data_IF_060662673719
#
_entry.id   IF_060662673719
#
_cell.length_a   1.000
_cell.length_b   1.000
_cell.length_c   1.000
_cell.angle_alpha   90.00
_cell.angle_beta   90.00
_cell.angle_gamma   90.00
#
_symmetry.space_group_name_H-M   'P 1'
#
loop_
_entity.id
_entity.type
_entity.pdbx_description
1 polymer ?
#
# COMPACT_ATOMS: atom_id res chain seq x y z
N UNK A 1 -17.28 -0.88 17.49
CA UNK A 1 -17.74 -0.90 15.96
C UNK A 1 -16.43 -0.98 15.28
N UNK A 2 -15.95 -2.13 15.38
CA UNK A 2 -14.58 -2.31 14.24
C UNK A 2 -14.59 -2.12 13.04
N UNK A 3 -14.14 -1.24 12.08
CA UNK A 3 -14.42 -0.75 10.94
C UNK A 3 -13.43 -1.62 10.62
N UNK A 4 -13.00 -2.85 10.25
CA UNK A 4 -12.11 -3.41 9.79
C UNK A 4 -11.51 -2.64 8.51
N UNK A 5 -10.74 -2.17 7.69
CA UNK A 5 -10.27 -2.30 6.89
C UNK A 5 -10.19 -2.75 5.78
N UNK A 6 -11.11 -3.24 4.69
CA UNK A 6 -11.59 -4.52 3.90
C UNK A 6 -10.00 -3.86 3.08
N UNK A 7 -8.56 -3.91 3.13
CA UNK A 7 -8.30 -4.19 2.30
C UNK A 7 -8.00 -5.15 1.22
N UNK A 8 -8.33 -4.37 -0.17
CA UNK A 8 -8.45 -5.45 -1.02
C UNK A 8 -7.19 -5.88 -1.22
N UNK A 9 -7.90 -7.47 -0.89
CA UNK A 9 -6.43 -8.29 -0.89
C UNK A 9 -6.28 -8.70 -2.29
N UNK A 10 -5.71 -7.79 -3.35
CA UNK A 10 -5.32 -7.78 -4.54
C UNK A 10 -4.39 -9.52 -4.06
N UNK A 11 -4.50 -10.28 -4.88
CA UNK A 11 -3.57 -11.67 -5.21
C UNK A 11 -3.04 -11.55 -6.11
N UNK A 12 -1.98 -11.94 -6.49
CA UNK A 12 -1.31 -11.85 -7.42
C UNK A 12 -0.34 -13.38 -7.59
N UNK A 13 -0.56 -13.52 -8.94
CA UNK A 13 0.54 -15.05 -9.19
C UNK A 13 1.81 -14.87 -9.06
N UNK A 14 2.50 -15.85 -8.55
CA UNK A 14 3.55 -16.11 -8.37
C UNK A 14 4.30 -17.22 -9.19
N UNK A 15 5.09 -16.51 -10.21
CA UNK A 15 5.66 -17.20 -10.98
C UNK A 15 6.79 -17.98 -10.94
N UNK A 16 7.83 -17.16 -10.08
CA UNK A 16 9.02 -17.79 -9.66
C UNK A 16 8.43 -19.54 -8.42
N UNK A 17 7.18 -19.62 -8.01
CA UNK A 17 6.63 -20.79 -7.47
C UNK A 17 6.02 -21.82 -7.76
N UNK A 18 5.59 -21.55 -9.52
CA UNK A 18 5.34 -21.87 -10.76
C UNK A 18 5.35 -23.16 -10.87
N UNK A 19 4.59 -24.24 -10.73
CA UNK A 19 5.05 -25.68 -11.44
C UNK A 19 5.24 -25.91 -12.76
N UNK A 20 5.48 -24.89 -13.86
CA UNK A 20 5.61 -25.19 -15.39
C UNK A 20 5.48 -26.39 -16.13
N UNK A 21 6.13 -27.90 -15.03
CA UNK A 21 5.68 -28.91 -16.07
C UNK A 21 4.41 -29.48 -16.05
N UNK A 22 4.05 -29.38 -14.22
CA UNK A 22 2.02 -29.83 -14.48
C UNK A 22 1.54 -28.85 -15.33
N UNK A 23 1.98 -27.41 -15.54
CA UNK A 23 1.37 -26.35 -16.59
C UNK A 23 1.06 -27.13 -18.08
N UNK A 24 2.46 -27.35 -18.84
CA UNK A 24 2.55 -27.73 -19.30
C UNK A 24 1.74 -29.21 -19.96
N UNK A 25 1.76 -29.57 -19.03
CA UNK A 25 0.98 -31.69 -19.01
C UNK A 25 -0.38 -31.12 -19.01
N UNK A 26 -0.48 -30.48 -18.05
CA UNK A 26 -2.54 -30.11 -18.07
C UNK A 26 -2.87 -29.25 -19.53
N UNK A 27 -2.22 -28.25 -20.13
CA UNK A 27 -2.43 -27.93 -21.09
C UNK A 27 -2.14 -28.79 -22.43
N UNK A 28 -1.46 -29.34 -22.49
CA UNK A 28 -1.15 -30.82 -23.74
C UNK A 28 -2.18 -31.55 -23.20
N UNK A 29 -2.55 -31.91 -22.03
CA UNK A 29 -3.54 -33.11 -22.09
C UNK A 29 -5.40 -32.75 -22.27
N UNK A 30 -5.66 -31.43 -22.47
CA UNK A 30 -6.74 -30.99 -22.82
C UNK A 30 -7.09 -31.23 -24.07
N UNK A 31 -8.66 -32.10 -24.23
CA UNK A 31 -8.70 -32.39 -25.41
C UNK A 31 -9.69 -31.35 -26.21
N UNK A 32 -9.03 -30.21 -26.67
CA UNK A 32 -9.31 -29.01 -27.18
C UNK A 32 -9.70 -29.30 -28.43
N UNK A 33 -9.42 -30.73 -29.64
CA UNK A 33 -10.15 -30.75 -30.55
C UNK A 33 -11.99 -30.52 -30.28
N UNK A 34 -11.89 -31.34 -29.22
CA UNK A 34 -13.46 -31.90 -28.73
C UNK A 34 -14.20 -30.79 -28.06
N UNK A 35 -13.28 -29.68 -27.41
CA UNK A 35 -13.81 -28.47 -26.36
C UNK A 35 -14.01 -27.73 -27.56
N UNK A 36 -13.76 -27.48 -28.89
CA UNK A 36 -13.98 -26.77 -29.87
C UNK A 36 -15.02 -26.97 -30.86
N UNK A 37 -15.12 -28.49 -30.94
CA UNK A 37 -15.78 -29.19 -32.49
C UNK A 37 -16.80 -28.17 -33.06
N UNK A 38 -17.96 -27.90 -31.76
CA UNK A 38 -19.15 -26.84 -32.26
C UNK A 38 -19.54 -25.28 -31.30
N UNK A 39 -18.72 -24.89 -31.64
CA UNK A 39 -17.86 -23.76 -30.89
C UNK A 39 -17.58 -22.55 -31.90
N UNK A 40 -18.02 -21.48 -32.21
CA UNK A 40 -17.81 -20.52 -33.32
C UNK A 40 -16.48 -20.10 -32.50
N UNK A 41 -15.65 -18.96 -32.78
CA UNK A 41 -14.36 -18.75 -32.64
C UNK A 41 -14.40 -17.79 -31.70
N UNK A 42 -15.46 -17.40 -31.35
CA UNK A 42 -15.68 -15.79 -29.90
C UNK A 42 -15.89 -17.20 -29.05
N UNK A 43 -16.36 -18.02 -29.41
CA UNK A 43 -16.97 -18.84 -27.88
C UNK A 43 -16.06 -20.06 -27.46
N UNK A 44 -15.05 -20.34 -28.59
CA UNK A 44 -14.27 -21.09 -28.33
C UNK A 44 -12.81 -20.15 -27.84
N UNK A 45 -12.68 -19.28 -28.45
CA UNK A 45 -11.77 -17.88 -27.41
C UNK A 45 -11.87 -17.67 -25.59
N UNK A 46 -13.22 -17.34 -25.50
CA UNK A 46 -14.22 -17.81 -24.30
C UNK A 46 -13.73 -18.76 -23.42
N UNK A 47 -14.01 -19.88 -24.03
CA UNK A 47 -13.68 -21.42 -23.98
C UNK A 47 -11.97 -21.50 -23.45
N UNK A 48 -11.52 -21.00 -23.91
CA UNK A 48 -10.20 -21.26 -24.12
C UNK A 48 -9.23 -20.62 -22.67
N UNK A 49 -9.66 -18.62 -22.68
CA UNK A 49 -9.43 -18.27 -21.43
C UNK A 49 -9.78 -19.02 -20.52
N UNK A 50 -11.00 -19.57 -20.10
CA UNK A 50 -11.61 -19.95 -18.71
C UNK A 50 -10.25 -21.25 -18.30
N UNK A 51 -10.51 -22.33 -19.60
CA UNK A 51 -9.68 -23.59 -18.98
C UNK A 51 -8.45 -22.96 -18.85
N UNK A 52 -7.63 -22.12 -19.56
CA UNK A 52 -6.40 -21.78 -19.48
C UNK A 52 -5.66 -20.93 -17.64
N UNK A 53 -7.21 -20.14 -17.49
CA UNK A 53 -6.99 -19.08 -16.00
C UNK A 53 -6.94 -20.21 -15.11
N UNK A 54 -8.01 -21.41 -15.40
CA UNK A 54 -7.97 -22.32 -13.89
C UNK A 54 -6.52 -23.30 -13.69
N UNK A 55 -6.20 -23.73 -15.28
CA UNK A 55 -4.83 -24.64 -15.33
C UNK A 55 -3.96 -23.58 -14.71
N UNK A 56 -4.41 -22.04 -14.74
CA UNK A 56 -2.91 -21.36 -14.64
C UNK A 56 -2.72 -21.54 -13.07
N UNK A 57 -4.05 -21.23 -12.08
CA UNK A 57 -4.75 -20.91 -11.00
C UNK A 57 -4.24 -22.67 -10.25
N UNK A 58 -4.35 -23.70 -10.60
CA UNK A 58 -3.92 -25.21 -10.64
C UNK A 58 -2.21 -25.37 -10.17
N UNK A 59 -1.54 -24.67 -11.20
CA UNK A 59 0.14 -24.41 -11.37
C UNK A 59 0.83 -23.66 -10.74
N UNK A 60 0.32 -22.43 -10.62
CA UNK A 60 0.91 -21.26 -10.21
C UNK A 60 -0.22 -20.97 -8.77
N UNK A 61 1.00 -20.93 -7.80
CA UNK A 61 0.36 -20.93 -6.36
C UNK A 61 -0.12 -19.20 -6.24
N UNK A 62 -1.12 -18.47 -6.30
CA UNK A 62 -1.88 -17.18 -6.05
C UNK A 62 -0.93 -16.90 -4.64
N UNK A 63 -0.23 -15.96 -4.62
CA UNK A 63 0.42 -14.84 -3.69
C UNK A 63 -0.28 -14.17 -3.37
N UNK A 64 -0.66 -13.56 -1.65
CA UNK A 64 -1.20 -12.46 -1.83
C UNK A 64 0.19 -11.21 -1.37
N UNK A 65 -0.35 -10.15 -2.69
CA UNK A 65 0.78 -9.43 -2.10
C UNK A 65 1.31 -8.76 -0.47
N UNK A 66 2.38 -9.43 -0.11
CA UNK A 66 2.88 -8.90 0.80
C UNK A 66 3.35 -7.65 1.22
N UNK A 67 1.71 -6.68 1.13
CA UNK A 67 2.05 -5.25 1.60
C UNK A 67 3.20 -5.56 2.41
N UNK A 68 4.68 -4.93 1.57
CA UNK A 68 6.04 -5.13 2.24
C UNK A 68 5.50 -4.54 4.04
N UNK A 69 4.92 -4.91 4.51
CA UNK A 69 5.02 -4.66 6.36
C UNK A 69 6.34 -3.30 6.35
N UNK A 70 5.56 -2.29 6.41
CA UNK A 70 5.91 -0.99 6.64
C UNK A 70 7.29 -0.97 6.90
N UNK A 71 8.57 -1.30 6.63
CA UNK A 71 9.66 -1.87 7.11
C UNK A 71 9.84 -0.30 8.27
N UNK A 72 9.81 -0.30 9.49
CA UNK A 72 10.35 0.33 10.42
C UNK A 72 10.68 1.22 10.16
N UNK A 73 10.70 2.75 10.02
CA UNK A 73 11.86 3.54 9.40
C UNK A 73 13.22 3.55 10.94
N UNK A 74 14.59 3.84 10.31
CA UNK A 74 15.59 3.50 10.86
C UNK A 74 15.16 5.11 12.30
N UNK A 75 14.77 5.47 11.88
CA UNK A 75 14.56 6.98 12.57
C UNK A 75 13.32 6.76 13.92
N UNK A 76 12.67 5.58 14.06
CA UNK A 76 11.46 5.77 14.56
C UNK A 76 11.60 4.56 15.72
N UNK A 77 12.47 5.87 17.32
CA UNK A 77 13.19 4.89 17.73
C UNK A 77 11.27 4.36 19.14
N UNK A 78 11.51 3.26 20.01
CA UNK A 78 10.53 2.50 20.44
C UNK A 78 9.51 3.39 21.33
N UNK A 79 9.99 4.45 21.88
CA UNK A 79 9.79 5.85 23.33
C UNK A 79 9.24 6.58 21.94
N UNK A 80 9.60 6.79 20.41
CA UNK A 80 8.58 7.83 19.96
C UNK A 80 7.46 7.35 19.54
N UNK A 81 7.50 5.63 19.17
CA UNK A 81 5.85 5.33 18.68
C UNK A 81 5.47 5.22 19.90
N UNK A 82 5.54 5.20 21.15
CA UNK A 82 4.71 5.38 22.34
C UNK A 82 3.93 6.91 22.25
N UNK A 83 4.90 7.53 21.97
CA UNK A 83 4.80 9.41 22.09
C UNK A 83 3.52 9.55 20.99
N UNK A 84 3.73 9.18 19.85
CA UNK A 84 3.09 9.02 18.30
C UNK A 84 1.33 8.04 18.91
N UNK A 85 1.30 7.61 19.81
CA UNK A 85 0.09 6.81 20.05
C UNK A 85 -0.08 7.43 21.22
N UNK A 86 0.09 8.20 22.19
CA UNK A 86 -0.40 9.06 22.55
C UNK A 86 -0.58 10.64 21.99
N UNK A 87 -0.01 10.73 21.49
CA UNK A 87 -0.97 11.82 20.31
C UNK A 87 -2.46 11.53 19.71
N UNK A 88 -2.05 10.09 19.04
CA UNK A 88 -3.03 10.02 18.48
C UNK A 88 -4.46 10.02 19.90
N UNK A 89 -3.94 9.43 20.57
CA UNK A 89 -5.07 9.20 21.49
C UNK A 89 -6.11 10.36 22.56
N UNK A 90 -4.83 11.45 22.41
CA UNK A 90 -5.32 13.07 22.92
C UNK A 90 -6.04 13.53 21.57
N UNK A 91 -5.62 13.28 20.42
CA UNK A 91 -6.75 13.79 19.25
C UNK A 91 -8.07 13.42 19.59
N UNK A 92 -8.28 11.95 19.68
CA UNK A 92 -9.68 11.36 20.26
C UNK A 92 -9.89 12.43 21.15
N UNK A 93 -9.18 12.16 22.46
CA UNK A 93 -9.95 12.87 23.56
C UNK A 93 -10.26 14.18 23.56
N UNK A 94 -9.43 15.29 23.09
CA UNK A 94 -9.63 16.22 21.79
C UNK A 94 -10.99 16.25 21.45
N UNK A 95 -11.46 15.94 20.40
CA UNK A 95 -12.33 15.73 19.57
C UNK A 95 -13.47 15.36 20.00
N UNK A 96 -13.53 14.71 21.63
CA UNK A 96 -14.67 13.84 22.21
C UNK A 96 -14.66 15.00 23.87
N UNK A 97 -14.13 16.08 23.51
CA UNK A 97 -14.55 17.14 24.31
C UNK A 97 -13.73 16.80 25.65
N UNK A 98 -12.93 16.01 25.74
CA UNK A 98 -12.50 15.51 27.69
C UNK A 98 -10.74 16.20 28.01
N UNK A 99 -10.49 16.62 26.41
CA UNK A 99 -9.19 17.47 26.77
C UNK A 99 -9.06 18.53 25.99
N UNK A 100 -8.52 19.79 26.60
CA UNK A 100 -8.20 20.95 26.44
C UNK A 100 -7.54 20.97 25.17
N UNK A 101 -7.68 22.11 24.41
CA UNK A 101 -7.25 21.83 23.07
C UNK A 101 -5.43 22.54 23.28
N UNK A 102 -5.04 23.29 24.39
CA UNK A 102 -4.07 23.62 24.66
C UNK A 102 -3.12 22.19 25.18
N UNK A 103 -4.06 21.68 25.96
CA UNK A 103 -2.60 19.72 25.82
C UNK A 103 -3.02 19.25 25.04
N UNK A 104 -3.93 19.21 24.02
CA UNK A 104 -3.71 18.02 22.81
C UNK A 104 -2.28 18.78 22.40
N UNK A 105 -2.30 20.17 21.72
CA UNK A 105 -1.23 21.43 21.00
C UNK A 105 0.26 20.82 21.35
N UNK A 106 0.27 21.05 23.01
CA UNK A 106 1.08 20.99 23.28
C UNK A 106 2.24 19.51 23.30
N UNK A 107 1.44 18.26 23.57
CA UNK A 107 1.76 16.69 23.04
C UNK A 107 2.21 16.56 21.72
N UNK A 108 0.94 17.35 21.17
CA UNK A 108 1.04 17.61 19.17
C UNK A 108 2.60 17.64 18.85
N UNK A 109 2.82 18.87 19.44
CA UNK A 109 4.36 20.03 19.14
C UNK A 109 5.33 19.12 19.62
N UNK A 110 5.24 18.46 21.06
CA UNK A 110 6.35 17.64 21.23
C UNK A 110 6.44 16.56 20.10
N UNK A 111 5.66 16.03 20.07
CA UNK A 111 5.67 14.68 19.36
C UNK A 111 6.23 15.16 17.88
N UNK A 112 5.98 16.10 17.39
CA UNK A 112 6.27 16.75 16.25
C UNK A 112 7.88 17.13 16.46
N UNK A 113 8.92 17.54 17.33
CA UNK A 113 9.68 18.16 17.98
C UNK A 113 10.32 17.12 17.96
N UNK A 114 10.19 15.83 18.46
CA UNK A 114 10.91 14.29 18.73
C UNK A 114 11.24 13.72 17.13
N UNK A 115 10.32 13.80 16.57
CA UNK A 115 10.60 13.46 15.02
C UNK A 115 11.21 14.03 14.28
N UNK A 116 11.74 15.16 14.68
CA UNK A 116 12.54 15.68 14.12
C UNK A 116 13.98 15.81 14.07
N UNK A 117 13.90 15.77 15.70
CA UNK A 117 15.49 15.37 16.48
C UNK A 117 15.93 13.80 15.74
N UNK A 118 14.48 13.10 15.72
CA UNK A 118 15.01 11.48 15.64
C UNK A 118 15.51 11.30 13.97
N UNK A 119 15.02 11.99 13.36
CA UNK A 119 15.31 12.16 11.62
C UNK A 119 16.79 13.36 11.75
N UNK A 120 16.89 14.03 11.94
CA UNK A 120 18.29 14.81 12.26
C UNK A 120 19.28 14.12 12.50
N UNK A 121 19.41 13.38 13.58
CA UNK A 121 20.63 12.59 14.54
C UNK A 121 20.33 11.60 13.23
N UNK A 122 19.52 10.70 12.97
CA UNK A 122 19.81 9.69 12.02
C UNK A 122 20.55 10.20 10.97
N UNK A 123 20.31 11.67 10.32
CA UNK A 123 20.71 12.05 9.00
C UNK A 123 22.50 12.28 9.14
N UNK A 124 22.55 13.43 10.21
CA UNK A 124 23.89 13.32 10.58
C UNK A 124 25.03 11.91 10.96
N UNK A 125 23.95 10.65 11.50
CA UNK A 125 24.93 9.50 11.79
C UNK A 125 24.89 9.20 10.44
N UNK A 126 24.43 9.13 9.49
CA UNK A 126 24.78 7.93 7.93
C UNK A 126 25.78 9.20 7.57
N UNK A 127 26.05 10.57 8.01
CA UNK A 127 26.71 11.33 6.94
C UNK A 127 28.37 11.30 7.70
N UNK A 128 28.31 11.17 9.21
CA UNK A 128 29.75 11.18 9.33
C UNK A 128 30.54 9.94 9.81
N UNK A 129 29.62 8.63 9.03
CA UNK A 129 30.19 7.30 8.48
C UNK A 129 30.45 7.45 7.13
N UNK A 130 32.22 8.09 7.10
CA UNK A 130 32.90 8.18 5.86
C UNK A 130 32.91 6.84 4.83
N UNK A 131 32.07 5.32 4.93
CA UNK A 131 31.74 4.34 4.17
C UNK A 131 30.44 4.11 3.97
N UNK A 132 29.48 4.78 4.46
CA UNK A 132 27.95 4.57 4.15
C UNK A 132 27.54 5.50 3.03
N UNK A 133 27.83 5.81 2.36
CA UNK A 133 27.57 6.19 1.01
C UNK A 133 25.84 5.50 0.43
N UNK A 134 26.07 4.13 0.48
CA UNK A 134 24.94 3.42 0.17
C UNK A 134 23.83 3.62 1.18
N UNK A 135 24.09 3.43 2.65
CA UNK A 135 22.95 3.82 3.34
C UNK A 135 22.30 5.43 3.17
N UNK A 136 23.13 6.13 2.59
CA UNK A 136 22.50 7.67 2.53
C UNK A 136 21.60 7.48 1.40
N UNK A 137 22.18 7.31 0.23
CA UNK A 137 21.10 7.01 -0.82
C UNK A 137 19.89 6.09 -0.95
N UNK A 138 19.96 5.00 0.20
CA UNK A 138 19.15 3.98 0.50
C UNK A 138 17.99 5.17 1.01
N UNK A 139 18.30 5.94 2.19
CA UNK A 139 17.01 6.86 2.61
C UNK A 139 16.86 7.68 1.81
N UNK A 140 17.42 8.53 0.97
CA UNK A 140 16.72 9.39 0.20
C UNK A 140 15.94 8.74 -0.54
N UNK A 141 16.05 7.60 -1.27
CA UNK A 141 15.54 7.09 -1.87
C UNK A 141 14.13 6.54 -1.01
N UNK A 142 13.81 5.99 0.37
CA UNK A 142 12.78 5.91 0.49
C UNK A 142 12.01 7.04 0.65
N UNK A 143 12.59 8.14 1.48
CA UNK A 143 12.17 9.63 1.40
C UNK A 143 11.63 9.84 -0.08
N UNK A 144 11.92 9.77 -0.90
CA UNK A 144 11.40 9.98 -2.69
C UNK A 144 9.73 8.88 -2.84
N UNK A 145 10.52 7.87 -2.71
CA UNK A 145 9.40 6.68 -2.34
C UNK A 145 8.04 7.09 -1.77
N UNK A 146 8.29 7.73 -0.30
CA UNK A 146 7.01 7.97 0.50
C UNK A 146 6.41 9.31 0.03
N UNK A 147 7.17 10.32 -0.43
CA UNK A 147 6.71 11.47 -1.31
C UNK A 147 5.78 11.47 -2.61
N UNK A 148 6.31 10.20 -3.24
CA UNK A 148 5.77 9.93 -4.66
C UNK A 148 4.38 9.39 -4.58
N UNK A 149 4.37 8.53 -3.29
CA UNK A 149 2.84 7.66 -2.87
C UNK A 149 1.88 8.96 -2.68
N UNK A 150 2.73 9.80 -1.26
CA UNK A 150 1.36 10.68 -0.73
C UNK A 150 0.98 11.45 -2.33
N UNK A 151 2.05 12.01 -3.14
CA UNK A 151 1.49 12.94 -3.98
C UNK A 151 0.87 12.02 -5.40
N UNK A 152 0.85 10.67 -5.33
CA UNK A 152 -0.31 10.37 -5.97
C UNK A 152 -1.47 9.96 -5.68
N UNK A 153 -1.70 9.90 -4.50
CA UNK A 153 -3.10 9.44 -3.46
C UNK A 153 -3.40 10.70 -3.83
N UNK A 154 -2.87 12.26 -3.42
CA UNK A 154 -3.89 13.14 -3.86
C UNK A 154 -3.84 13.79 -5.04
N UNK A 155 -3.46 12.78 -6.07
CA UNK A 155 -3.80 13.01 -7.77
C UNK A 155 -5.04 12.08 -8.22
N UNK A 156 -5.64 11.72 -7.06
CA UNK A 156 -5.96 10.54 -7.81
C UNK A 156 -7.32 10.14 -6.36
N UNK A 157 -7.56 11.98 -6.45
CA UNK A 157 -9.00 12.17 -5.97
C UNK A 157 -10.36 11.69 -6.79
N UNK A 158 -11.54 10.85 -6.33
CA UNK A 158 -12.60 10.21 -7.26
C UNK A 158 -13.58 11.19 -6.57
N UNK A 159 -14.40 11.57 -7.23
CA UNK A 159 -15.64 12.42 -6.46
C UNK A 159 -16.80 11.29 -6.29
N UNK A 160 -17.92 11.39 -5.66
CA UNK A 160 -19.03 10.78 -5.33
C UNK A 160 -19.74 9.79 -6.65
N UNK A 161 -19.43 10.56 -7.85
CA UNK A 161 -19.60 10.17 -9.62
C UNK A 161 -18.40 8.63 -10.20
N UNK A 162 -17.34 8.87 -9.05
CA UNK A 162 -16.36 7.99 -9.82
C UNK A 162 -15.44 8.67 -10.86
N UNK A 163 -15.79 9.81 -10.86
CA UNK A 163 -14.23 10.49 -12.21
C UNK A 163 -13.61 11.39 -11.00
N UNK A 164 -12.11 11.44 -12.01
CA UNK A 164 -10.91 11.86 -11.20
C UNK A 164 -10.92 13.57 -10.84
N UNK A 165 -10.78 13.62 -9.89
CA UNK A 165 -11.21 15.56 -9.57
C UNK A 165 -9.91 16.06 -9.76
N UNK A 166 -9.54 16.87 -10.60
CA UNK A 166 -8.50 17.53 -10.92
C UNK A 166 -8.63 19.07 -10.45
N UNK A 167 -9.12 19.62 -10.21
CA UNK A 167 -9.28 21.37 -9.87
C UNK A 167 -9.06 20.91 -8.09
N UNK A 168 -8.20 22.16 -7.72
CA UNK A 168 -8.30 22.03 -6.66
C UNK A 168 -9.54 22.73 -5.57
N UNK A 169 -10.38 23.54 -6.42
CA UNK A 169 -11.79 23.99 -5.82
C UNK A 169 -12.68 22.22 -5.81
N UNK A 170 -12.73 21.66 -6.64
CA UNK A 170 -13.71 20.42 -6.54
C UNK A 170 -13.43 19.42 -5.24
N UNK A 171 -11.55 19.40 -5.24
CA UNK A 171 -10.73 19.05 -4.20
C UNK A 171 -11.49 19.44 -2.83
N UNK A 172 -11.30 20.19 -2.52
CA UNK A 172 -11.89 21.39 -1.43
C UNK A 172 -13.43 20.82 -0.52
N UNK A 173 -14.21 20.61 -2.25
CA UNK A 173 -15.42 20.29 -1.37
C UNK A 173 -15.64 19.04 -1.41
N UNK A 174 -15.02 18.12 -1.85
CA UNK A 174 -14.80 16.58 -1.90
C UNK A 174 -14.26 16.32 -0.65
N UNK A 175 -13.05 17.15 0.07
CA UNK A 175 -12.80 17.29 1.38
C UNK A 175 -13.55 18.02 2.42
N UNK A 176 -14.06 18.76 2.45
CA UNK A 176 -15.34 19.12 3.12
C UNK A 176 -16.90 18.45 3.75
N UNK A 177 -16.53 17.57 2.60
CA UNK A 177 -17.85 16.44 3.22
C UNK A 177 -17.32 15.44 4.14
N UNK A 178 -16.08 15.24 4.41
CA UNK A 178 -15.68 14.41 5.71
C UNK A 178 -15.34 14.88 6.71
N UNK A 179 -15.13 16.69 6.72
CA UNK A 179 -14.53 17.68 8.40
C UNK A 179 -15.78 18.49 8.36
#
# INVERSE_FOLDING_TARGET
>A
RDTGQVKSKARTLNFKRANFQLFKKLVGGTPWETAFRYKGAEQSWQLFKDIFLRLQELSIPMCKKSGKEGRRPAWLSKDLLVRLKCKKEMHRQWNQGHVSWEEYRDTAQMCRHGIRKAKAQLELSLTRKEKNITGFYRYVGQKRKITRKCTQTHKNMINKTRELVTTNMEKAEVLNNFF
#
